data_IF_964795021678
#
_entry.id   IF_964795021678
#
_cell.length_a   1.000
_cell.length_b   1.000
_cell.length_c   1.000
_cell.angle_alpha   90.00
_cell.angle_beta   90.00
_cell.angle_gamma   90.00
#
_symmetry.space_group_name_H-M   'P 1'
#
loop_
_entity.id
_entity.type
_entity.pdbx_description
1 polymer ?
#
# COMPACT_ATOMS: atom_id res chain seq x y z
N UNK A 1 -2.39 7.42 62.30
CA UNK A 1 -1.84 8.36 61.68
C UNK A 1 -2.12 10.01 61.82
N UNK A 2 -1.34 10.74 62.49
CA UNK A 2 -1.49 12.04 62.62
C UNK A 2 -1.63 12.83 61.18
N UNK A 3 -2.51 13.76 61.95
CA UNK A 3 -2.74 14.31 60.71
C UNK A 3 -1.84 15.16 59.68
N UNK A 4 -0.65 15.53 60.10
CA UNK A 4 0.63 15.57 59.51
C UNK A 4 0.81 14.92 58.47
N UNK A 5 1.26 13.60 58.81
CA UNK A 5 1.59 12.78 57.74
C UNK A 5 0.41 12.81 56.36
N UNK A 6 -0.74 12.36 56.64
CA UNK A 6 -1.61 13.09 55.64
C UNK A 6 -1.59 14.15 54.81
N UNK A 7 -1.40 15.60 55.31
CA UNK A 7 -0.57 16.32 54.89
C UNK A 7 0.43 16.07 53.68
N UNK A 8 1.65 15.96 54.25
CA UNK A 8 2.89 15.51 53.89
C UNK A 8 2.95 14.23 52.32
N UNK A 9 1.93 12.98 52.44
CA UNK A 9 1.58 12.66 51.54
C UNK A 9 0.91 13.26 50.20
N UNK A 10 -0.45 13.99 50.67
CA UNK A 10 -1.08 14.69 49.45
C UNK A 10 -0.16 15.99 49.18
N UNK A 11 0.82 16.42 49.87
CA UNK A 11 2.27 17.43 49.08
C UNK A 11 2.94 16.53 47.73
N UNK A 12 3.43 15.37 48.30
CA UNK A 12 4.04 15.02 47.47
C UNK A 12 3.16 13.52 46.25
N UNK A 13 2.58 13.60 46.43
CA UNK A 13 1.33 13.04 45.08
C UNK A 13 1.38 13.84 44.03
N UNK A 14 1.49 14.92 43.97
CA UNK A 14 1.39 16.17 42.42
C UNK A 14 2.96 15.58 41.79
N UNK A 15 4.18 15.88 42.73
CA UNK A 15 5.85 15.82 42.59
C UNK A 15 5.26 13.99 42.15
N UNK A 16 5.30 13.18 42.47
CA UNK A 16 5.05 11.89 42.23
C UNK A 16 4.26 11.64 40.61
N UNK A 17 3.22 12.24 40.70
CA UNK A 17 2.25 12.42 39.49
C UNK A 17 3.13 13.65 38.25
N UNK A 18 3.65 14.08 38.75
CA UNK A 18 4.37 14.54 37.69
C UNK A 18 5.54 14.09 37.69
N UNK A 19 6.74 13.49 37.91
CA UNK A 19 7.17 12.58 37.15
C UNK A 19 6.96 11.47 36.32
N UNK A 20 5.68 10.74 36.83
CA UNK A 20 4.62 9.33 35.74
C UNK A 20 4.29 10.51 34.85
N UNK A 21 3.96 11.78 34.20
CA UNK A 21 4.19 12.02 33.26
C UNK A 21 4.79 12.24 31.79
N UNK A 22 6.50 12.36 32.47
CA UNK A 22 7.54 12.04 31.67
C UNK A 22 7.61 11.03 31.41
N UNK A 23 6.69 10.47 30.59
CA UNK A 23 7.22 9.17 29.64
C UNK A 23 8.65 9.52 28.89
N UNK A 24 9.34 8.74 29.57
CA UNK A 24 11.13 8.77 28.69
C UNK A 24 10.67 9.19 27.55
N UNK A 25 11.01 10.25 27.03
CA UNK A 25 10.90 10.46 25.40
C UNK A 25 12.13 9.74 25.63
N UNK A 26 12.29 8.50 25.22
CA UNK A 26 13.54 7.83 24.49
C UNK A 26 14.19 8.63 23.70
N UNK A 27 15.56 9.17 24.09
CA UNK A 27 15.95 9.47 23.19
C UNK A 27 16.41 8.57 22.28
N UNK A 28 15.69 8.75 20.90
CA UNK A 28 15.74 7.80 19.56
C UNK A 28 17.19 7.66 19.19
N UNK A 29 18.01 7.04 19.84
CA UNK A 29 19.43 6.87 19.71
C UNK A 29 19.18 6.38 18.23
N UNK A 30 20.10 7.14 17.29
CA UNK A 30 20.63 6.64 15.82
C UNK A 30 20.57 4.93 16.10
N UNK A 31 19.81 4.75 15.15
CA UNK A 31 19.62 2.88 14.95
C UNK A 31 20.86 2.77 15.02
N UNK A 32 21.12 1.83 15.75
CA UNK A 32 22.52 0.66 15.29
C UNK A 32 23.24 0.50 14.55
N UNK A 33 23.96 0.72 13.82
CA UNK A 33 24.95 0.59 12.73
C UNK A 33 25.75 1.29 11.93
N UNK A 34 26.21 1.33 10.89
CA UNK A 34 27.11 2.35 10.02
C UNK A 34 26.13 3.18 9.10
N UNK A 35 25.83 4.30 9.12
CA UNK A 35 25.14 4.93 8.44
C UNK A 35 25.45 4.94 7.54
N UNK A 36 24.88 4.81 5.83
CA UNK A 36 25.48 4.70 4.49
C UNK A 36 25.91 5.98 4.22
N UNK A 37 26.81 6.21 3.37
CA UNK A 37 27.72 7.16 3.26
C UNK A 37 26.80 8.35 2.44
N UNK A 38 26.75 9.39 2.55
CA UNK A 38 26.33 10.50 1.46
C UNK A 38 26.18 9.92 0.25
N UNK A 39 25.29 10.33 -0.69
CA UNK A 39 24.98 10.24 -1.90
C UNK A 39 24.54 8.46 -2.05
N UNK A 40 24.39 8.11 -1.03
CA UNK A 40 23.72 6.53 -1.35
C UNK A 40 22.44 6.36 -1.19
N UNK A 41 21.67 5.92 -2.47
CA UNK A 41 20.71 5.49 -3.13
C UNK A 41 19.81 4.02 -2.07
N UNK A 42 18.76 4.13 -1.79
CA UNK A 42 17.94 3.60 -1.37
C UNK A 42 16.48 3.31 -1.94
N UNK A 43 16.17 2.01 -2.69
CA UNK A 43 16.73 0.91 -2.69
C UNK A 43 17.81 1.08 -3.60
N UNK A 44 18.89 0.08 -3.03
CA UNK A 44 20.25 0.08 -3.83
C UNK A 44 20.13 -0.43 -5.53
N UNK A 45 20.20 0.41 -6.13
CA UNK A 45 20.34 -0.37 -8.05
C UNK A 45 20.82 -1.68 -7.98
N UNK A 46 19.88 -2.29 -9.36
CA UNK A 46 20.67 -3.42 -9.42
C UNK A 46 22.11 -3.74 -9.64
N UNK A 47 22.25 -2.79 -10.76
CA UNK A 47 23.89 -2.48 -10.96
C UNK A 47 24.61 -1.18 -10.27
N UNK A 48 25.42 -1.02 -10.00
CA UNK A 48 26.28 0.19 -9.43
C UNK A 48 27.91 0.13 -9.14
N UNK A 49 28.21 1.39 -10.47
CA UNK A 49 29.15 1.61 -10.36
C UNK A 49 30.04 2.76 -9.82
N UNK A 50 30.27 3.03 -8.89
CA UNK A 50 31.10 4.64 -8.15
C UNK A 50 32.65 5.31 -9.04
N UNK A 51 32.51 6.60 -8.76
CA UNK A 51 33.64 6.90 -8.85
C UNK A 51 33.83 7.71 -7.63
N UNK A 52 34.72 7.82 -7.00
CA UNK A 52 35.45 8.79 -6.09
C UNK A 52 35.56 10.41 -6.56
N UNK A 53 35.29 10.77 -7.52
CA UNK A 53 34.97 12.26 -8.23
C UNK A 53 33.51 12.92 -7.43
N UNK A 54 33.80 13.68 -7.72
CA UNK A 54 32.75 14.54 -6.79
C UNK A 54 32.45 15.95 -7.65
N UNK A 55 31.11 15.96 -8.00
CA UNK A 55 30.68 17.57 -8.89
C UNK A 55 29.80 18.29 -8.30
N UNK A 56 29.64 19.66 -8.04
CA UNK A 56 28.94 20.91 -8.05
C UNK A 56 27.87 20.78 -8.04
N UNK A 57 26.85 21.26 -8.01
CA UNK A 57 25.30 21.49 -8.40
C UNK A 57 25.08 22.83 -7.87
N UNK A 58 24.85 23.82 -8.72
CA UNK A 58 24.62 25.26 -8.62
C UNK A 58 23.06 25.27 -9.10
N UNK A 59 22.52 25.64 -7.66
CA UNK A 59 20.98 25.49 -8.06
C UNK A 59 20.37 27.07 -8.75
N UNK A 60 20.89 28.12 -8.90
CA UNK A 60 20.66 29.24 -10.13
C UNK A 60 20.83 28.62 -11.39
N UNK A 61 21.78 27.38 -11.61
CA UNK A 61 22.56 27.61 -12.92
C UNK A 61 22.39 26.14 -13.57
N UNK A 62 22.02 25.05 -12.41
CA UNK A 62 21.69 23.59 -12.78
C UNK A 62 20.60 23.31 -13.54
N UNK A 63 20.50 22.65 -15.00
CA UNK A 63 19.04 22.63 -15.86
C UNK A 63 18.78 21.31 -15.23
N UNK A 64 17.50 20.95 -15.40
CA UNK A 64 16.83 19.89 -15.22
C UNK A 64 15.73 19.69 -16.17
N UNK A 65 15.41 18.80 -17.21
CA UNK A 65 15.22 19.00 -18.65
C UNK A 65 14.87 17.97 -18.92
N UNK A 66 13.27 17.35 -19.86
CA UNK A 66 13.00 16.70 -20.57
C UNK A 66 12.14 17.39 -21.90
N UNK A 67 12.15 16.77 -23.20
CA UNK A 67 11.30 16.82 -23.90
C UNK A 67 9.72 16.38 -24.13
N UNK A 68 10.10 15.23 -23.30
CA UNK A 68 8.61 14.49 -22.93
C UNK A 68 8.01 15.80 -21.65
N UNK A 69 8.53 16.43 -21.28
CA UNK A 69 7.84 17.13 -20.40
C UNK A 69 6.68 18.41 -21.08
N UNK A 70 6.45 18.26 -22.17
CA UNK A 70 5.89 19.32 -22.86
C UNK A 70 4.42 18.54 -22.90
N UNK A 71 4.49 16.97 -23.53
CA UNK A 71 3.14 16.80 -24.36
C UNK A 71 2.74 15.58 -22.62
N UNK A 72 3.74 15.09 -21.79
CA UNK A 72 3.02 14.43 -20.32
C UNK A 72 3.62 15.21 -19.09
N UNK A 73 2.49 15.38 -18.51
CA UNK A 73 2.06 16.00 -17.16
C UNK A 73 2.88 15.36 -16.40
N UNK A 74 3.28 13.79 -16.19
CA UNK A 74 3.96 12.84 -14.90
C UNK A 74 5.54 13.14 -15.50
N UNK A 75 5.74 13.42 -16.28
CA UNK A 75 7.53 14.01 -16.46
C UNK A 75 7.45 15.25 -15.90
N UNK A 76 6.49 16.45 -16.08
CA UNK A 76 6.35 17.39 -15.91
C UNK A 76 6.44 17.57 -14.65
N UNK A 77 5.66 17.31 -14.04
CA UNK A 77 5.70 17.40 -12.33
C UNK A 77 6.70 16.40 -12.02
N UNK A 78 7.60 15.58 -12.20
CA UNK A 78 8.03 14.66 -11.78
C UNK A 78 9.46 15.82 -12.13
N UNK A 79 9.45 16.18 -13.05
CA UNK A 79 10.81 17.39 -12.60
C UNK A 79 10.93 18.35 -11.61
N UNK A 80 9.59 19.16 -12.18
CA UNK A 80 9.57 19.92 -10.79
C UNK A 80 9.26 19.44 -9.09
N UNK A 81 8.95 18.50 -8.82
CA UNK A 81 8.50 17.98 -7.83
C UNK A 81 10.49 17.50 -7.48
N UNK A 82 11.31 17.03 -8.46
CA UNK A 82 12.36 16.36 -8.13
C UNK A 82 13.97 17.36 -8.10
N UNK A 83 13.54 18.69 -8.95
CA UNK A 83 14.33 19.68 -8.57
C UNK A 83 14.01 20.32 -7.06
N UNK A 84 12.83 20.29 -6.68
CA UNK A 84 12.63 20.68 -5.13
C UNK A 84 13.48 19.93 -3.97
N UNK A 85 13.03 18.51 -4.83
CA UNK A 85 13.82 17.75 -3.81
C UNK A 85 15.36 17.88 -3.91
N UNK A 86 15.83 17.98 -5.10
CA UNK A 86 17.45 18.17 -4.54
C UNK A 86 18.06 19.31 -4.15
N UNK A 87 17.51 20.07 -4.35
CA UNK A 87 17.89 21.78 -3.99
C UNK A 87 17.10 21.74 -2.40
N UNK A 88 16.93 21.27 -1.91
CA UNK A 88 15.98 21.55 -0.48
C UNK A 88 16.00 22.65 0.52
N UNK A 89 17.27 23.73 -0.09
CA UNK A 89 17.51 25.09 0.32
C UNK A 89 17.90 25.88 -0.66
N UNK A 90 16.84 26.52 -1.63
CA UNK A 90 17.56 27.17 -2.54
C UNK A 90 18.55 28.94 -1.93
N UNK A 91 18.59 29.04 -0.54
CA UNK A 91 18.89 30.03 0.08
C UNK A 91 20.34 29.95 0.61
N UNK A 92 21.47 29.92 -0.03
CA UNK A 92 22.65 30.22 0.67
C UNK A 92 23.94 29.29 0.13
N UNK A 93 23.24 28.33 -1.00
CA UNK A 93 24.30 27.13 -1.39
C UNK A 93 25.18 28.05 -2.21
N UNK A 94 25.99 29.16 -2.33
CA UNK A 94 26.99 29.33 -3.19
C UNK A 94 28.10 28.44 -3.10
N UNK A 95 28.35 28.00 -4.73
CA UNK A 95 30.04 27.30 -4.54
C UNK A 95 30.99 27.85 -3.96
N UNK A 96 31.49 27.01 -2.70
CA UNK A 96 32.54 27.12 -2.10
C UNK A 96 33.78 27.67 -2.85
N UNK A 97 33.72 29.05 -2.70
CA UNK A 97 34.98 30.11 -3.45
C UNK A 97 36.39 29.77 -2.23
N UNK A 98 36.48 28.65 -2.14
CA UNK A 98 37.36 28.04 -1.01
C UNK A 98 38.64 27.75 -1.74
N UNK A 99 40.18 28.07 -1.50
CA UNK A 99 41.22 27.41 -2.00
C UNK A 99 41.31 25.98 -1.54
N UNK A 100 41.04 24.88 -2.36
CA UNK A 100 41.41 23.36 -2.37
C UNK A 100 40.01 22.52 -3.11
N UNK A 101 40.58 22.55 -4.05
CA UNK A 101 40.30 22.01 -5.17
C UNK A 101 38.26 21.88 -5.56
N UNK A 102 38.79 23.12 -6.83
CA UNK A 102 37.58 22.89 -7.54
C UNK A 102 36.79 22.42 -7.94
N UNK A 103 35.97 21.85 -7.31
CA UNK A 103 35.01 20.38 -7.65
C UNK A 103 34.28 21.12 -9.41
N UNK A 104 34.46 20.32 -10.23
CA UNK A 104 33.73 21.25 -11.32
C UNK A 104 32.28 21.07 -11.75
N UNK A 105 31.45 21.96 -11.91
CA UNK A 105 30.10 21.91 -11.75
C UNK A 105 29.33 21.17 -12.76
N UNK A 106 28.62 20.44 -12.53
CA UNK A 106 27.75 19.61 -13.40
C UNK A 106 26.48 20.60 -13.71
N UNK A 107 26.92 20.72 -15.51
CA UNK A 107 25.43 21.98 -15.65
C UNK A 107 24.08 21.18 -15.68
N UNK A 108 23.62 20.46 -15.94
CA UNK A 108 22.42 19.41 -16.51
C UNK A 108 22.26 18.08 -16.04
N UNK A 109 20.88 18.01 -15.58
CA UNK A 109 20.40 16.55 -15.93
C UNK A 109 19.23 16.14 -16.96
N UNK A 110 19.91 15.99 -18.27
CA UNK A 110 18.91 15.70 -19.60
C UNK A 110 18.16 13.91 -19.27
N UNK A 111 16.90 14.34 -19.11
CA UNK A 111 15.56 13.02 -19.52
C UNK A 111 15.37 12.20 -20.53
N UNK A 112 15.80 11.54 -21.22
CA UNK A 112 15.18 11.07 -22.20
C UNK A 112 14.17 9.69 -21.87
N UNK A 113 13.19 9.87 -22.53
CA UNK A 113 12.02 8.94 -22.61
C UNK A 113 11.97 8.05 -23.94
N UNK A 114 11.96 6.85 -24.16
CA UNK A 114 11.94 6.41 -25.24
C UNK A 114 10.36 6.74 -25.71
N UNK A 115 9.69 6.31 -25.05
CA UNK A 115 7.38 6.19 -24.77
C UNK A 115 6.85 7.30 -23.95
N UNK A 116 6.73 7.87 -24.80
CA UNK A 116 6.05 9.34 -23.92
C UNK A 116 4.88 9.85 -24.73
N UNK A 117 4.89 9.56 -26.13
CA UNK A 117 3.58 9.81 -26.91
C UNK A 117 2.29 9.26 -27.23
N UNK A 118 1.54 9.58 -26.39
CA UNK A 118 -0.05 8.69 -27.19
C UNK A 118 -0.52 8.64 -25.35
N UNK A 119 -1.80 8.56 -25.73
CA UNK A 119 -2.50 8.46 -24.25
C UNK A 119 -2.50 7.67 -23.08
N UNK A 120 -1.82 6.10 -24.10
CA UNK A 120 -1.40 5.02 -23.05
C UNK A 120 0.11 5.37 -22.35
N UNK A 121 1.08 6.11 -23.00
CA UNK A 121 1.79 6.16 -21.99
C UNK A 121 2.47 7.14 -21.14
N UNK A 122 1.49 8.48 -20.61
CA UNK A 122 1.37 9.20 -20.06
C UNK A 122 -0.07 9.17 -19.26
N UNK A 123 -0.31 7.83 -19.35
CA UNK A 123 -1.95 7.71 -18.22
C UNK A 123 -1.86 6.70 -16.93
N UNK A 124 -2.08 6.12 -16.66
CA UNK A 124 -1.96 5.38 -15.30
C UNK A 124 -1.10 4.09 -15.69
N UNK A 125 -0.55 3.61 -14.62
CA UNK A 125 0.37 2.79 -14.38
C UNK A 125 -0.26 1.47 -14.29
N UNK A 126 0.55 0.50 -14.82
CA UNK A 126 0.01 -0.80 -14.96
C UNK A 126 0.77 -2.34 -14.45
N UNK A 127 -0.19 -3.13 -14.31
CA UNK A 127 0.64 -4.63 -13.97
C UNK A 127 1.65 -4.69 -15.48
N UNK A 128 3.05 -5.04 -15.13
CA UNK A 128 4.28 -5.13 -15.82
C UNK A 128 4.45 -4.63 -16.67
N UNK A 129 4.36 -3.00 -16.54
CA UNK A 129 5.05 -1.91 -17.00
C UNK A 129 6.22 -1.76 -16.52
N UNK A 130 6.83 -1.30 -17.75
CA UNK A 130 8.82 -1.30 -17.98
C UNK A 130 8.90 -0.36 -17.00
N UNK A 131 10.16 -0.34 -15.60
CA UNK A 131 10.44 1.03 -14.79
C UNK A 131 12.06 0.82 -15.00
N UNK A 132 12.63 0.46 -15.63
CA UNK A 132 14.05 0.45 -16.29
C UNK A 132 14.24 1.55 -16.43
N UNK A 133 15.42 2.19 -16.06
CA UNK A 133 16.13 3.34 -16.42
C UNK A 133 17.95 3.24 -15.91
N UNK A 134 18.36 4.30 -16.72
CA UNK A 134 20.07 4.11 -16.69
C UNK A 134 20.78 5.64 -16.58
N UNK A 135 21.05 5.91 -14.80
CA UNK A 135 21.40 7.11 -14.99
C UNK A 135 23.30 7.29 -14.94
N UNK A 136 23.42 8.03 -15.72
CA UNK A 136 25.05 8.36 -15.92
C UNK A 136 25.14 9.63 -15.20
N UNK A 137 26.26 9.99 -14.41
CA UNK A 137 26.79 11.56 -13.84
C UNK A 137 28.17 11.21 -14.74
N UNK A 138 28.78 11.28 -15.85
CA UNK A 138 29.99 11.25 -16.31
C UNK A 138 30.97 12.39 -15.74
N UNK A 139 31.86 12.29 -16.21
CA UNK A 139 33.11 13.39 -15.22
C UNK A 139 32.76 15.09 -15.65
N UNK A 140 32.77 14.66 -17.61
CA UNK A 140 32.39 15.83 -18.12
C UNK A 140 31.12 16.27 -18.65
N UNK A 141 30.38 17.30 -18.78
CA UNK A 141 29.92 17.31 -19.38
C UNK A 141 28.18 16.98 -18.67
N UNK A 142 27.04 16.61 -19.11
CA UNK A 142 25.62 16.89 -18.45
C UNK A 142 25.32 15.19 -17.99
N UNK A 143 24.62 15.23 -16.99
CA UNK A 143 24.49 14.34 -16.98
C UNK A 143 23.27 13.78 -17.29
N UNK A 144 22.80 12.42 -17.82
CA UNK A 144 21.52 11.55 -18.24
C UNK A 144 21.08 10.66 -17.70
N UNK A 145 19.99 10.27 -17.56
CA UNK A 145 18.58 9.55 -17.01
C UNK A 145 18.14 9.14 -18.47
N UNK A 146 18.06 7.94 -18.56
CA UNK A 146 17.39 6.94 -20.00
C UNK A 146 16.34 6.24 -19.22
N UNK A 147 14.78 6.07 -20.05
CA UNK A 147 14.12 4.72 -19.54
C UNK A 147 13.20 4.81 -21.16
N UNK A 148 12.84 4.00 -20.99
CA UNK A 148 11.84 2.98 -21.79
C UNK A 148 10.48 3.88 -21.45
N UNK A 149 9.66 4.47 -20.23
CA UNK A 149 8.63 4.48 -20.05
C UNK A 149 8.74 5.62 -19.26
N UNK A 150 7.92 6.04 -18.76
CA UNK A 150 7.39 7.73 -18.38
C UNK A 150 7.66 7.44 -16.54
N UNK A 151 7.94 5.57 -16.94
CA UNK A 151 7.90 5.24 -14.75
C UNK A 151 9.02 4.97 -14.28
N UNK A 152 10.31 4.57 -15.24
CA UNK A 152 11.37 4.67 -15.28
C UNK A 152 12.24 6.19 -15.04
N UNK A 153 11.71 6.82 -15.35
CA UNK A 153 12.07 8.52 -15.13
C UNK A 153 11.61 8.76 -14.13
N UNK A 154 11.00 8.60 -12.71
CA UNK A 154 10.34 8.45 -11.37
C UNK A 154 11.13 7.94 -10.66
N UNK A 155 11.42 6.83 -11.09
CA UNK A 155 12.43 5.80 -9.86
C UNK A 155 14.02 6.35 -10.22
N UNK A 156 14.29 6.92 -11.96
CA UNK A 156 15.60 7.49 -11.81
C UNK A 156 15.67 8.51 -11.40
N UNK A 157 14.78 9.76 -11.41
CA UNK A 157 15.20 10.75 -10.94
C UNK A 157 15.04 10.89 -9.16
N UNK A 158 14.09 10.02 -8.50
CA UNK A 158 14.18 9.53 -7.36
C UNK A 158 16.04 9.17 -6.70
N UNK A 159 16.50 8.44 -7.64
CA UNK A 159 18.39 7.32 -7.41
C UNK A 159 18.84 8.82 -7.94
N UNK A 160 18.21 9.86 -8.24
CA UNK A 160 19.56 10.92 -8.27
C UNK A 160 19.02 12.09 -7.73
N UNK A 161 18.08 12.09 -6.81
CA UNK A 161 17.79 13.05 -5.88
C UNK A 161 18.28 12.61 -4.84
N UNK A 162 18.82 11.53 -4.34
CA UNK A 162 19.88 10.45 -3.13
C UNK A 162 20.86 10.57 -3.45
N UNK A 163 21.04 11.03 -4.89
CA UNK A 163 23.12 11.11 -5.06
C UNK A 163 23.44 12.41 -4.82
N UNK A 164 22.59 13.45 -4.75
CA UNK A 164 22.85 14.82 -4.30
C UNK A 164 22.83 14.98 -3.03
N UNK A 165 23.72 15.44 -2.39
CA UNK A 165 24.59 15.60 -0.70
C UNK A 165 24.98 16.83 -0.37
N UNK A 166 24.93 17.56 0.55
CA UNK A 166 25.69 18.92 0.92
C UNK A 166 27.09 18.32 1.70
N UNK A 167 28.03 18.74 1.55
CA UNK A 167 29.72 18.63 2.35
C UNK A 167 29.09 19.51 3.52
N UNK A 168 29.54 18.59 4.80
CA UNK A 168 29.77 19.73 5.34
C UNK A 168 30.79 20.45 5.92
N UNK A 169 31.91 20.06 5.45
CA UNK A 169 33.23 20.78 5.52
C UNK A 169 33.78 21.89 4.70
N UNK A 170 32.26 22.64 3.69
CA UNK A 170 32.54 23.63 3.06
C UNK A 170 31.68 25.05 3.86
N UNK A 171 31.37 24.79 5.02
CA UNK A 171 31.00 25.47 6.43
C UNK A 171 30.23 26.81 5.49
N UNK A 172 28.59 27.24 5.33
CA UNK A 172 28.04 27.02 6.49
C UNK A 172 26.48 26.68 6.31
N UNK A 173 26.10 25.54 6.78
CA UNK A 173 24.93 25.91 7.94
C UNK A 173 24.78 24.33 8.47
N UNK A 174 24.51 24.26 9.91
CA UNK A 174 24.42 23.33 10.85
C UNK A 174 22.68 23.87 11.01
N UNK A 175 21.42 23.75 10.18
CA UNK A 175 20.38 23.21 10.67
C UNK A 175 19.75 22.04 10.21
N UNK A 176 19.62 21.19 10.97
CA UNK A 176 17.90 19.97 10.85
C UNK A 176 17.55 20.45 9.77
N UNK A 177 17.24 19.53 8.61
CA UNK A 177 15.78 19.79 7.54
C UNK A 177 15.08 19.65 8.38
N UNK A 178 14.33 21.16 8.10
CA UNK A 178 13.00 21.58 8.05
C UNK A 178 12.34 21.08 7.13
N UNK A 179 12.15 19.88 7.10
CA UNK A 179 10.96 19.14 5.96
C UNK A 179 9.77 20.27 5.93
N UNK A 180 10.02 21.36 5.07
CA UNK A 180 8.70 22.31 4.94
C UNK A 180 7.38 21.49 4.90
N UNK A 181 7.04 20.53 6.10
CA UNK A 181 5.61 20.55 6.18
C UNK A 181 4.28 21.49 5.63
N UNK A 182 4.63 21.20 4.33
CA UNK A 182 3.34 21.67 3.62
C UNK A 182 2.41 20.84 4.29
N UNK A 183 0.98 21.16 4.76
CA UNK A 183 0.54 20.61 5.28
C UNK A 183 -0.43 18.98 4.37
N UNK A 184 0.06 18.19 3.62
CA UNK A 184 0.13 17.40 2.69
C UNK A 184 -1.02 15.99 4.25
N UNK A 185 -2.34 15.80 3.47
CA UNK A 185 -2.95 15.19 3.98
C UNK A 185 -2.31 13.61 4.08
N UNK A 186 -2.71 12.61 5.17
CA UNK A 186 -1.92 11.19 5.26
C UNK A 186 -1.67 10.66 4.05
N UNK A 187 -3.17 10.58 3.29
CA UNK A 187 -3.02 9.65 2.22
C UNK A 187 -1.61 10.30 1.53
N UNK A 188 -1.40 11.36 0.88
CA UNK A 188 -0.06 12.34 0.25
C UNK A 188 1.16 11.65 0.84
N UNK A 189 1.25 12.14 1.56
CA UNK A 189 2.34 11.67 2.59
C UNK A 189 2.58 10.07 2.39
N UNK A 190 1.90 9.54 2.67
CA UNK A 190 2.36 8.11 2.43
C UNK A 190 2.20 7.87 0.89
N UNK A 191 2.16 8.36 0.11
CA UNK A 191 2.37 7.90 -1.71
C UNK A 191 3.19 8.61 -1.89
N UNK A 192 3.96 9.65 -1.20
CA UNK A 192 5.45 10.24 -1.56
C UNK A 192 6.08 9.39 -0.82
N UNK A 193 6.24 9.52 0.48
CA UNK A 193 6.64 7.81 1.03
C UNK A 193 7.38 6.50 0.12
N UNK A 194 6.00 6.33 -0.31
CA UNK A 194 5.99 4.85 -1.09
C UNK A 194 7.11 5.22 -2.27
N UNK A 195 6.54 6.29 -3.07
CA UNK A 195 7.35 7.25 -4.26
C UNK A 195 9.16 7.03 -4.14
N UNK A 196 9.28 7.88 -3.29
CA UNK A 196 10.77 7.96 -2.52
C UNK A 196 11.65 6.14 -1.91
N UNK A 197 10.52 5.44 -1.96
CA UNK A 197 10.88 4.07 -1.52
C UNK A 197 10.97 2.92 -2.88
N UNK A 198 10.46 3.66 -4.04
CA UNK A 198 9.67 3.11 -5.45
C UNK A 198 9.21 1.80 -4.67
N UNK A 199 8.01 1.99 -4.04
CA UNK A 199 6.66 1.19 -4.10
C UNK A 199 5.99 1.76 -4.94
N UNK A 200 5.31 0.91 -6.18
CA UNK A 200 4.44 1.12 -7.24
C UNK A 200 2.81 0.72 -6.69
N UNK A 201 2.52 0.15 -6.16
CA UNK A 201 1.08 -0.29 -5.66
C UNK A 201 0.96 0.22 -4.27
N UNK A 202 -0.41 0.97 -4.10
CA UNK A 202 -1.12 1.32 -3.06
C UNK A 202 -2.21 0.64 -2.73
N UNK A 203 -2.08 -0.87 -1.86
CA UNK A 203 -3.32 -1.74 -2.36
C UNK A 203 -4.32 -1.11 -1.21
N UNK A 204 -5.33 -0.62 -1.36
CA UNK A 204 -6.21 -0.28 -0.67
C UNK A 204 -7.60 -1.27 -0.45
N UNK A 205 -7.51 -1.47 0.73
CA UNK A 205 -8.86 -2.22 1.70
C UNK A 205 -9.58 -1.48 2.10
N UNK A 206 -10.59 -0.96 1.05
CA UNK A 206 -11.49 0.31 1.16
C UNK A 206 -12.67 0.01 2.49
N UNK A 207 -13.32 -1.13 2.80
CA UNK A 207 -13.78 -1.41 3.58
C UNK A 207 -13.92 -2.67 4.25
N UNK A 208 -14.08 -3.11 5.39
CA UNK A 208 -14.23 -3.81 6.57
C UNK A 208 -15.82 -4.12 7.44
N UNK A 209 -15.47 -5.51 8.13
CA UNK A 209 -17.14 -5.04 9.20
C UNK A 209 -17.20 -3.96 9.58
N UNK A 210 -16.28 -3.40 9.97
CA UNK A 210 -16.93 -2.29 11.05
C UNK A 210 -17.27 -0.99 10.39
N UNK A 211 -16.80 -0.35 9.14
CA UNK A 211 -17.30 0.80 8.55
C UNK A 211 -17.25 0.78 6.62
N UNK A 212 -18.46 1.53 5.96
CA UNK A 212 -18.12 1.96 4.98
C UNK A 212 -18.13 3.13 4.82
N UNK A 213 -17.05 3.65 4.39
CA UNK A 213 -16.56 5.06 4.18
C UNK A 213 -16.57 5.65 2.18
N UNK A 214 -16.68 4.57 1.58
CA UNK A 214 -16.66 5.33 0.49
C UNK A 214 -18.29 5.61 -0.13
N UNK A 215 -18.44 6.55 -0.75
CA UNK A 215 -19.18 7.26 -1.41
C UNK A 215 -19.48 6.18 -2.79
N UNK A 216 -20.75 6.09 -2.84
CA UNK A 216 -21.21 5.25 -4.04
C UNK A 216 -22.04 5.63 -4.89
N UNK A 217 -22.21 6.06 -6.24
CA UNK A 217 -23.57 6.41 -7.00
C UNK A 217 -24.60 5.58 -6.78
N UNK A 218 -24.22 4.42 -7.12
CA UNK A 218 -25.08 3.17 -7.26
C UNK A 218 -25.87 3.36 -5.74
N UNK A 219 -25.29 3.12 -4.73
CA UNK A 219 -25.91 3.26 -3.28
C UNK A 219 -24.99 4.05 -2.43
N UNK A 220 -26.33 5.24 -2.73
CA UNK A 220 -25.82 6.38 -1.84
C UNK A 220 -25.99 6.04 -0.20
N UNK A 221 -26.42 5.71 0.28
CA UNK A 221 -26.63 5.16 1.52
C UNK A 221 -25.73 4.50 2.08
N UNK A 222 -24.88 3.84 1.65
CA UNK A 222 -23.78 2.92 2.39
C UNK A 222 -22.99 3.88 3.17
N UNK A 223 -22.84 5.02 2.89
CA UNK A 223 -22.22 6.02 3.48
C UNK A 223 -22.86 6.53 5.25
N UNK A 224 -23.86 5.59 5.30
CA UNK A 224 -24.40 5.84 6.87
C UNK A 224 -23.72 4.97 7.56
N UNK A 225 -23.08 4.00 6.82
CA UNK A 225 -22.69 3.02 7.20
C UNK A 225 -20.72 3.45 7.96
N UNK A 226 -20.19 4.42 7.75
CA UNK A 226 -19.23 4.66 8.15
C UNK A 226 -19.04 5.50 9.24
N UNK A 227 -17.94 5.55 10.01
CA UNK A 227 -17.81 5.64 11.56
C UNK A 227 -18.69 7.64 11.04
N UNK A 228 -18.61 8.23 11.03
CA UNK A 228 -19.39 9.44 10.88
C UNK A 228 -19.29 10.08 9.13
N UNK A 229 -20.10 11.25 9.37
CA UNK A 229 -19.94 12.30 8.04
C UNK A 229 -18.52 12.50 7.97
N UNK A 230 -17.93 12.67 8.44
CA UNK A 230 -16.44 13.14 8.35
C UNK A 230 -15.29 12.07 8.30
N UNK A 231 -15.91 10.64 8.36
CA UNK A 231 -14.95 9.74 7.78
C UNK A 231 -15.26 9.38 6.46
N UNK A 232 -15.90 10.07 5.10
CA UNK A 232 -16.45 9.38 4.38
C UNK A 232 -15.28 9.61 3.22
N UNK A 233 -14.68 8.80 2.36
CA UNK A 233 -14.20 9.48 1.15
C UNK A 233 -14.98 9.39 -0.24
N UNK A 234 -15.35 11.16 -0.50
CA UNK A 234 -16.37 11.81 -1.46
C UNK A 234 -15.77 11.09 -2.58
N UNK A 235 -16.05 10.78 -4.02
CA UNK A 235 -16.32 10.90 -5.44
C UNK A 235 -15.10 11.34 -5.11
N UNK A 236 -14.66 13.16 -5.35
CA UNK A 236 -13.69 13.19 -5.76
C UNK A 236 -12.35 13.13 -4.54
N UNK A 237 -12.60 12.40 -3.63
CA UNK A 237 -11.43 12.40 -2.42
C UNK A 237 -10.57 11.19 -3.18
N UNK A 238 -11.41 10.24 -3.70
CA UNK A 238 -10.83 9.03 -4.12
C UNK A 238 -10.53 9.27 -6.19
N UNK A 239 -11.03 10.33 -6.53
CA UNK A 239 -10.51 10.73 -7.68
C UNK A 239 -8.58 11.42 -7.65
N UNK A 240 -8.69 12.19 -6.61
CA UNK A 240 -7.45 13.06 -6.12
C UNK A 240 -6.44 11.86 -5.78
N UNK A 241 -7.18 10.56 -5.17
CA UNK A 241 -5.81 9.96 -4.44
C UNK A 241 -5.70 8.95 -5.61
N UNK A 242 -6.44 8.58 -6.68
CA UNK A 242 -5.59 7.55 -7.47
C UNK A 242 -5.05 8.90 -8.73
N UNK A 243 -5.26 10.41 -8.72
CA UNK A 243 -4.64 11.21 -9.76
C UNK A 243 -3.28 11.17 -8.87
N UNK A 244 -2.92 11.57 -7.47
CA UNK A 244 -2.15 11.92 -7.18
C UNK A 244 -0.62 10.58 -6.85
N UNK A 245 -1.29 9.46 -6.85
CA UNK A 245 -0.31 8.05 -7.15
C UNK A 245 -0.23 8.34 -8.46
N UNK A 246 -0.76 8.52 -9.53
CA UNK A 246 -0.49 8.88 -10.69
C UNK A 246 0.93 9.12 -11.13
N UNK A 247 0.96 10.51 -10.42
CA UNK A 247 1.90 11.75 -10.82
C UNK A 247 3.21 11.32 -10.15
N UNK A 248 3.19 9.67 -9.29
CA UNK A 248 4.24 8.67 -9.01
C UNK A 248 4.94 7.54 -9.37
N UNK A 249 3.64 7.33 -10.18
CA UNK A 249 3.60 5.80 -11.15
C UNK A 249 3.29 4.91 -9.53
N UNK A 250 2.38 5.34 -8.83
CA UNK A 250 1.70 4.38 -8.16
C UNK A 250 0.47 4.16 -8.76
N UNK A 251 -0.02 2.43 -8.56
CA UNK A 251 -1.12 1.77 -9.06
C UNK A 251 -2.03 1.49 -7.74
N UNK A 252 -3.30 2.22 -7.68
CA UNK A 252 -4.28 2.14 -6.89
C UNK A 252 -5.22 1.01 -6.91
N UNK A 253 -4.95 -0.56 -6.34
CA UNK A 253 -5.94 -1.40 -6.75
C UNK A 253 -6.92 -0.85 -5.19
N UNK A 254 -8.01 -1.17 -5.82
CA UNK A 254 -9.05 -0.96 -4.43
C UNK A 254 -9.18 -2.48 -4.28
N UNK A 255 -9.67 -2.93 -2.94
CA UNK A 255 -10.17 -4.11 -2.17
C UNK A 255 -11.62 -4.11 -2.15
N UNK A 256 -12.52 -4.95 -2.18
CA UNK A 256 -13.73 -5.21 -1.42
C UNK A 256 -14.24 -6.47 -1.43
N UNK A 257 -13.95 -6.91 0.06
CA UNK A 257 -13.99 -8.27 0.39
C UNK A 257 -14.93 -8.73 0.94
N UNK A 258 -14.71 -9.81 0.63
CA UNK A 258 -16.59 -10.77 0.39
C UNK A 258 -15.95 -12.46 0.38
N UNK A 259 -16.77 -13.41 1.13
CA UNK A 259 -18.49 -12.82 1.91
C UNK A 259 -17.42 -12.30 3.28
N UNK A 260 -16.80 -12.64 4.08
CA UNK A 260 -16.25 -12.06 5.00
C UNK A 260 -15.90 -10.47 5.03
N UNK A 261 -15.86 -9.90 6.40
CA UNK A 261 -15.27 -8.88 6.37
C UNK A 261 -16.79 -7.79 5.82
N UNK A 262 -17.70 -8.12 6.11
CA UNK A 262 -19.49 -7.32 5.11
C UNK A 262 -20.34 -6.69 6.33
N UNK A 263 -20.17 -7.00 7.39
CA UNK A 263 -21.04 -6.36 8.44
C UNK A 263 -21.33 -4.42 8.52
N UNK A 264 -20.70 -4.24 7.15
CA UNK A 264 -21.07 -2.52 6.95
C UNK A 264 -22.19 -2.57 6.27
N UNK A 265 -22.21 -3.69 5.15
CA UNK A 265 -23.53 -4.14 4.44
C UNK A 265 -24.60 -4.48 4.76
N UNK A 266 -24.40 -5.42 5.89
CA UNK A 266 -25.58 -5.79 6.59
C UNK A 266 -26.53 -4.61 7.29
N UNK A 267 -26.04 -3.51 7.59
CA UNK A 267 -26.09 -2.21 8.30
C UNK A 267 -27.61 -1.48 6.96
N UNK A 268 -27.37 -1.76 6.14
CA UNK A 268 -27.71 -1.28 4.72
C UNK A 268 -28.71 -1.66 4.12
N UNK A 269 -28.23 -3.19 3.67
CA UNK A 269 -28.90 -4.18 3.17
C UNK A 269 -29.62 -5.21 3.96
N UNK A 270 -31.10 -5.34 3.80
CA UNK A 270 -31.99 -6.38 4.79
C UNK A 270 -31.46 -7.89 4.01
N UNK A 271 -31.65 -8.89 5.17
CA UNK A 271 -31.38 -10.37 4.66
C UNK A 271 -30.12 -10.10 3.73
N UNK A 272 -28.95 -9.33 3.49
CA UNK A 272 -27.88 -9.22 2.78
C UNK A 272 -26.64 -10.76 3.81
N UNK A 273 -27.04 -10.76 4.90
CA UNK A 273 -26.31 -11.17 6.04
C UNK A 273 -26.58 -13.04 6.62
N UNK A 274 -25.87 -13.38 6.35
CA UNK A 274 -26.94 -14.73 6.84
C UNK A 274 -26.40 -14.74 8.52
N UNK A 275 -28.38 -14.85 9.12
CA UNK A 275 -28.71 -14.70 10.45
C UNK A 275 -28.23 -16.42 10.96
N UNK A 276 -27.29 -15.72 11.59
CA UNK A 276 -27.30 -17.02 12.91
C UNK A 276 -27.79 -17.70 14.15
N UNK A 277 -28.21 -19.11 13.96
CA UNK A 277 -29.37 -19.82 14.88
C UNK A 277 -28.69 -20.19 16.06
N UNK A 278 -29.03 -19.82 17.09
CA UNK A 278 -29.06 -20.75 18.61
C UNK A 278 -30.04 -20.95 18.89
N UNK A 279 -30.11 -22.62 19.15
CA UNK A 279 -31.06 -22.91 20.00
C UNK A 279 -32.96 -22.87 19.08
N UNK A 280 -32.89 -23.11 17.79
CA UNK A 280 -33.59 -22.55 16.73
C UNK A 280 -34.14 -21.49 16.57
N UNK A 281 -33.63 -20.64 17.20
CA UNK A 281 -34.42 -19.16 17.18
C UNK A 281 -33.64 -18.75 15.97
N UNK A 282 -33.96 -18.02 14.83
CA UNK A 282 -33.30 -16.90 14.16
C UNK A 282 -32.66 -15.82 14.89
N UNK A 283 -31.48 -15.76 14.85
CA UNK A 283 -30.31 -14.11 15.43
C UNK A 283 -31.26 -13.26 14.31
N UNK A 284 -30.51 -12.03 14.78
CA UNK A 284 -30.65 -10.79 14.24
C UNK A 284 -29.16 -10.00 13.97
N UNK A 285 -28.59 -9.42 12.88
CA UNK A 285 -26.95 -8.78 12.73
C UNK A 285 -27.01 -8.26 14.14
N UNK A 286 -25.49 -8.80 15.16
CA UNK A 286 -24.91 -7.79 15.91
C UNK A 286 -23.99 -7.97 15.80
N UNK A 287 -23.91 -6.93 15.54
CA UNK A 287 -22.02 -5.80 15.22
C UNK A 287 -22.17 -5.86 16.90
N UNK A 288 -20.85 -5.51 17.36
CA UNK A 288 -19.60 -6.21 16.87
C UNK A 288 -19.76 -8.08 17.27
N UNK A 289 -20.61 -8.37 18.36
CA UNK A 289 -20.20 -9.47 18.54
C UNK A 289 -20.34 -10.81 17.82
N UNK A 290 -21.13 -10.61 16.95
CA UNK A 290 -21.13 -11.91 15.65
C UNK A 290 -20.19 -10.91 13.97
N UNK A 291 -19.79 -9.95 14.33
CA UNK A 291 -18.61 -9.43 13.18
C UNK A 291 -18.05 -10.61 12.42
N UNK A 292 -17.13 -11.63 12.72
CA UNK A 292 -16.40 -12.62 12.24
C UNK A 292 -17.47 -14.08 12.18
N UNK A 293 -18.78 -13.72 12.17
CA UNK A 293 -19.58 -15.26 12.35
C UNK A 293 -20.60 -14.78 10.94
N UNK A 294 -20.87 -13.57 10.53
CA UNK A 294 -21.95 -13.37 9.93
C UNK A 294 -21.96 -12.70 8.35
N UNK A 295 -21.43 -13.99 7.77
CA UNK A 295 -20.80 -14.09 6.13
C UNK A 295 -21.91 -13.13 4.92
N UNK A 296 -21.74 -13.10 4.71
CA UNK A 296 -22.81 -12.94 3.33
C UNK A 296 -23.82 -13.95 2.69
N UNK A 297 -24.90 -14.18 2.42
CA UNK A 297 -25.88 -14.92 2.09
C UNK A 297 -25.42 -15.53 1.10
N UNK A 298 -24.94 -16.77 0.59
CA UNK A 298 -24.41 -17.13 -0.79
C UNK A 298 -25.86 -17.84 -1.43
N UNK A 299 -26.61 -18.38 -0.57
CA UNK A 299 -28.18 -18.85 -1.20
C UNK A 299 -29.28 -17.46 -2.23
N UNK A 300 -28.65 -16.65 -1.83
CA UNK A 300 -30.08 -15.31 -2.22
C UNK A 300 -29.12 -14.45 -3.65
N UNK A 301 -30.01 -14.53 -4.66
CA UNK A 301 -30.10 -13.84 -5.92
C UNK A 301 -29.46 -12.51 -5.94
N UNK A 302 -30.43 -12.28 -4.82
CA UNK A 302 -29.86 -10.52 -4.46
C UNK A 302 -28.77 -10.12 -3.72
N UNK A 303 -27.92 -11.41 -3.24
CA UNK A 303 -26.63 -10.41 -2.61
C UNK A 303 -25.79 -10.89 -3.72
N UNK A 304 -25.88 -11.00 -5.17
CA UNK A 304 -24.78 -11.10 -6.05
C UNK A 304 -25.36 -9.89 -7.15
N UNK A 305 -26.70 -9.48 -7.12
CA UNK A 305 -26.95 -8.57 -7.60
C UNK A 305 -26.42 -6.98 -7.05
N UNK A 306 -26.70 -6.91 -5.81
CA UNK A 306 -25.91 -5.90 -4.58
C UNK A 306 -24.33 -6.06 -4.98
N UNK A 307 -23.64 -7.04 -4.62
CA UNK A 307 -21.64 -7.20 -5.11
C UNK A 307 -21.49 -6.83 -6.55
N UNK A 308 -22.23 -7.21 -7.72
CA UNK A 308 -22.00 -7.05 -8.95
C UNK A 308 -21.96 -5.36 -9.18
N UNK A 309 -23.37 -4.95 -8.55
CA UNK A 309 -23.80 -3.59 -8.86
C UNK A 309 -22.05 -3.01 -8.54
N UNK A 310 -22.36 -3.23 -6.61
CA UNK A 310 -20.56 -2.29 -6.34
C UNK A 310 -19.57 -3.03 -7.27
N UNK A 311 -19.01 -3.84 -7.60
CA UNK A 311 -18.05 -3.99 -8.12
C UNK A 311 -17.83 -3.22 -9.76
N UNK A 312 -19.26 -3.45 -10.21
CA UNK A 312 -19.37 -2.48 -12.04
C UNK A 312 -18.96 -1.31 -11.38
N UNK A 313 -19.32 -0.19 -10.13
CA UNK A 313 -18.61 1.49 -9.56
C UNK A 313 -16.89 1.30 -9.67
N UNK A 314 -17.08 0.05 -8.64
CA UNK A 314 -15.29 0.62 -8.59
C UNK A 314 -14.70 -0.07 -9.36
N UNK A 315 -14.94 -1.02 -10.82
CA UNK A 315 -14.04 -1.23 -12.10
C UNK A 315 -14.29 0.72 -12.71
N UNK A 316 -15.50 1.26 -12.56
CA UNK A 316 -15.35 2.27 -13.32
C UNK A 316 -14.59 3.56 -13.12
N UNK A 317 -14.71 3.40 -11.30
CA UNK A 317 -13.98 4.36 -10.98
C UNK A 317 -12.64 4.21 -11.02
N UNK A 318 -12.16 3.04 -10.36
CA UNK A 318 -10.51 2.65 -10.23
C UNK A 318 -9.99 2.78 -11.55
N UNK A 319 -8.46 2.89 -11.73
CA UNK A 319 -7.89 2.79 -13.27
C UNK A 319 -6.57 1.75 -13.32
N UNK A 320 -6.92 0.86 -12.70
CA UNK A 320 -5.83 -0.31 -12.33
C UNK A 320 -7.03 -1.29 -13.16
N UNK A 321 -6.25 -2.49 -13.67
CA UNK A 321 -7.29 -3.42 -14.58
C UNK A 321 -7.46 -4.65 -13.74
N UNK A 322 -6.66 -4.65 -11.95
CA UNK A 322 -7.37 -5.41 -11.38
C UNK A 322 -7.96 -4.64 -10.00
N UNK A 323 -8.47 -5.84 -9.49
CA UNK A 323 -9.41 -5.32 -8.32
C UNK A 323 -9.21 -6.97 -7.05
N UNK A 324 -9.25 -6.14 -5.81
CA UNK A 324 -8.76 -7.26 -4.96
C UNK A 324 -10.30 -7.66 -4.37
N UNK A 325 -10.67 -8.78 -4.43
CA UNK A 325 -11.79 -9.54 -4.19
C UNK A 325 -11.97 -10.31 -2.41
N UNK A 326 -10.63 -9.47 -2.10
CA UNK A 326 -10.37 -10.04 -0.82
C UNK A 326 -10.65 -12.09 -0.68
N UNK A 327 -11.74 -12.33 0.02
CA UNK A 327 -12.07 -13.74 -0.13
C UNK A 327 -11.37 -14.38 1.24
N UNK A 328 -10.95 -13.87 2.48
CA UNK A 328 -10.38 -14.31 3.43
C UNK A 328 -10.83 -14.26 4.28
N UNK A 329 -10.54 -15.47 5.42
CA UNK A 329 -11.04 -15.55 6.58
C UNK A 329 -12.52 -15.92 6.70
N UNK A 330 -13.34 -16.75 5.91
CA UNK A 330 -14.75 -16.87 6.47
C UNK A 330 -15.18 -18.14 7.09
N UNK A 331 -15.56 -17.70 7.94
CA UNK A 331 -15.99 -18.16 9.56
C UNK A 331 -17.34 -18.97 8.86
N UNK A 332 -17.42 -20.75 9.26
CA UNK A 332 -18.99 -21.41 8.52
C UNK A 332 -19.65 -21.06 9.58
N UNK A 333 -19.65 -20.70 10.95
CA UNK A 333 -20.42 -20.31 12.32
C UNK A 333 -22.02 -20.39 11.74
N UNK A 334 -22.02 -19.46 11.24
CA UNK A 334 -23.68 -18.65 11.13
C UNK A 334 -24.27 -19.44 9.94
N UNK A 335 -23.54 -19.79 9.06
CA UNK A 335 -23.69 -20.70 7.38
C UNK A 335 -24.35 -22.51 8.29
N UNK A 336 -23.36 -22.52 9.14
CA UNK A 336 -23.60 -24.35 9.68
C UNK A 336 -24.87 -24.35 10.25
N UNK A 337 -24.99 -23.39 11.46
CA UNK A 337 -26.31 -23.16 12.19
C UNK A 337 -27.23 -23.00 11.27
N UNK A 338 -27.52 -22.56 9.66
CA UNK A 338 -29.14 -22.06 9.28
C UNK A 338 -29.63 -23.35 9.02
N UNK A 339 -31.06 -23.74 9.03
CA UNK A 339 -31.60 -24.24 8.36
C UNK A 339 -32.00 -24.36 6.99
N UNK A 340 -31.84 -22.73 6.62
CA UNK A 340 -31.81 -22.34 5.48
C UNK A 340 -30.72 -22.93 4.36
N UNK A 341 -29.72 -22.65 4.98
CA UNK A 341 -28.00 -22.64 4.62
C UNK A 341 -28.01 -24.54 4.54
N UNK A 342 -28.85 -25.27 5.27
CA UNK A 342 -28.62 -26.40 5.29
C UNK A 342 -29.78 -26.81 4.28
N UNK A 343 -30.96 -26.08 3.57
CA UNK A 343 -31.52 -26.44 2.72
C UNK A 343 -31.14 -26.33 1.59
N UNK A 344 -30.69 -24.95 1.23
CA UNK A 344 -29.39 -24.84 -0.11
C UNK A 344 -28.96 -26.14 -0.41
N UNK A 345 -28.34 -26.58 0.66
CA UNK A 345 -26.98 -27.42 0.73
C UNK A 345 -27.57 -28.42 -0.15
N UNK A 346 -28.92 -29.06 0.39
CA UNK A 346 -29.60 -30.39 -0.21
C UNK A 346 -29.82 -29.73 -1.53
N UNK A 347 -30.07 -28.45 -1.81
CA UNK A 347 -30.73 -28.38 -3.66
C UNK A 347 -29.65 -28.17 -4.04
N UNK A 348 -28.44 -27.99 -3.78
CA UNK A 348 -27.59 -28.00 -4.98
C UNK A 348 -26.38 -29.03 -5.01
N UNK A 349 -27.15 -30.17 -4.04
CA UNK A 349 -26.00 -31.16 -3.45
C UNK A 349 -24.46 -31.26 -2.98
N UNK A 350 -24.57 -30.16 -2.35
CA UNK A 350 -23.56 -29.18 -1.40
C UNK A 350 -23.64 -30.80 0.10
N UNK A 351 -22.64 -31.48 -0.24
CA UNK A 351 -21.70 -32.44 1.37
C UNK A 351 -21.73 -31.84 2.86
N UNK A 352 -21.07 -30.53 2.19
CA UNK A 352 -20.03 -30.10 3.18
C UNK A 352 -20.53 -28.09 3.17
N UNK A 353 -20.07 -27.43 3.87
CA UNK A 353 -20.04 -26.17 4.05
C UNK A 353 -19.51 -25.54 3.01
N UNK A 354 -17.81 -25.91 3.33
CA UNK A 354 -17.30 -25.43 2.25
C UNK A 354 -17.62 -25.25 0.87
N UNK A 355 -18.03 -25.92 0.34
CA UNK A 355 -18.70 -25.92 -0.90
C UNK A 355 -19.62 -25.04 -1.15
N UNK A 356 -20.33 -24.37 -0.23
CA UNK A 356 -20.79 -23.28 0.23
C UNK A 356 -20.27 -21.62 -0.62
N UNK A 357 -19.23 -21.92 0.50
CA UNK A 357 -18.09 -20.99 0.08
C UNK A 357 -17.75 -20.66 -1.27
N UNK A 358 -17.53 -22.10 -1.61
CA UNK A 358 -16.63 -22.37 -3.12
C UNK A 358 -17.85 -22.05 -4.20
N UNK A 359 -19.08 -22.01 -3.86
CA UNK A 359 -20.33 -21.70 -4.70
C UNK A 359 -19.95 -20.51 -5.03
N UNK A 360 -20.45 -19.59 -3.50
CA UNK A 360 -19.95 -18.11 -3.62
C UNK A 360 -18.55 -17.34 -4.34
N UNK A 361 -17.43 -18.06 -4.43
CA UNK A 361 -16.60 -17.18 -4.27
C UNK A 361 -16.28 -17.52 -6.31
N UNK A 362 -16.90 -19.13 -6.55
CA UNK A 362 -16.72 -19.32 -8.14
C UNK A 362 -18.10 -18.39 -8.80
N UNK A 363 -19.09 -17.98 -8.45
CA UNK A 363 -20.13 -17.29 -8.78
C UNK A 363 -19.60 -15.38 -8.84
N UNK A 364 -19.02 -15.17 -7.59
CA UNK A 364 -18.65 -14.04 -7.44
C UNK A 364 -17.26 -13.32 -8.40
N UNK A 365 -16.41 -14.03 -8.69
CA UNK A 365 -15.27 -14.28 -9.60
C UNK A 365 -16.01 -14.18 -11.27
N UNK A 366 -16.83 -15.23 -11.46
CA UNK A 366 -17.61 -15.12 -12.61
C UNK A 366 -17.84 -13.99 -13.22
N UNK A 367 -19.19 -13.14 -11.68
CA UNK A 367 -19.29 -11.82 -12.34
C UNK A 367 -18.31 -11.10 -12.70
N UNK A 368 -17.36 -11.30 -11.64
CA UNK A 368 -16.35 -9.82 -12.05
C UNK A 368 -15.82 -9.74 -13.44
N UNK A 369 -15.33 -11.34 -13.84
CA UNK A 369 -14.72 -11.09 -15.29
C UNK A 369 -15.95 -10.85 -16.29
N UNK A 370 -17.13 -11.10 -16.49
CA UNK A 370 -18.37 -10.47 -16.77
C UNK A 370 -18.06 -9.15 -17.17
N UNK A 371 -17.98 -8.77 -16.34
CA UNK A 371 -17.59 -6.90 -16.21
C UNK A 371 -16.12 -6.48 -16.82
N UNK A 372 -15.61 -7.03 -17.02
CA UNK A 372 -14.27 -6.63 -17.56
C UNK A 372 -13.04 -6.53 -17.15
N UNK A 373 -13.08 -6.83 -15.93
CA UNK A 373 -11.72 -6.61 -14.55
C UNK A 373 -11.11 -8.39 -14.57
N UNK A 374 -9.85 -7.65 -14.34
CA UNK A 374 -9.29 -9.11 -13.79
C UNK A 374 -9.10 -8.68 -12.20
N UNK A 375 -8.60 -9.41 -11.49
CA UNK A 375 -8.74 -9.94 -9.87
C UNK A 375 -7.53 -10.35 -9.04
N UNK A 376 -7.60 -10.06 -8.27
CA UNK A 376 -6.63 -10.25 -6.87
C UNK A 376 -7.36 -10.90 -5.90
N UNK A 377 -6.87 -12.09 -5.28
CA UNK A 377 -7.56 -12.94 -4.39
C UNK A 377 -6.27 -12.83 -3.11
N UNK A 378 -6.89 -13.31 -1.78
CA UNK A 378 -6.28 -13.64 -0.94
C UNK A 378 -5.97 -15.41 -1.06
N UNK A 379 -5.37 -15.68 -0.31
CA UNK A 379 -4.91 -17.44 -0.96
C UNK A 379 -6.15 -18.37 -0.57
N UNK A 380 -7.16 -17.56 0.00
CA UNK A 380 -7.95 -18.83 0.97
C UNK A 380 -8.74 -19.34 0.02
N UNK A 381 -9.50 -19.20 -1.38
CA UNK A 381 -9.78 -19.20 -2.56
C UNK A 381 -9.08 -20.40 -2.83
N UNK A 382 -7.56 -20.48 -2.78
CA UNK A 382 -6.75 -21.55 -3.30
C UNK A 382 -6.97 -22.68 -2.46
N UNK A 383 -6.78 -22.57 -1.31
CA UNK A 383 -6.59 -23.37 -0.28
C UNK A 383 -7.90 -24.36 0.04
N UNK A 384 -9.18 -23.71 -0.28
CA UNK A 384 -10.25 -24.42 -0.43
C UNK A 384 -10.54 -24.58 -1.74
N UNK A 385 -9.48 -25.32 -2.20
CA UNK A 385 -10.03 -25.95 -3.69
C UNK A 385 -10.66 -25.37 -4.91
N UNK A 386 -10.55 -23.79 -4.68
CA UNK A 386 -11.25 -23.10 -5.48
C UNK A 386 -10.35 -23.10 -6.68
N UNK A 387 -10.60 -23.21 -7.96
CA UNK A 387 -9.92 -22.87 -9.15
C UNK A 387 -10.01 -21.28 -9.85
N UNK A 388 -8.97 -20.30 -9.91
CA UNK A 388 -9.22 -19.27 -10.23
C UNK A 388 -9.25 -19.00 -11.84
N UNK A 389 -8.64 -17.86 -12.40
CA UNK A 389 -8.41 -17.19 -13.41
C UNK A 389 -6.95 -17.32 -13.66
N UNK A 390 -6.24 -17.65 -15.09
CA UNK A 390 -4.63 -18.23 -15.25
C UNK A 390 -3.87 -16.60 -14.81
N UNK A 391 -4.65 -15.81 -14.97
CA UNK A 391 -3.85 -14.22 -15.18
C UNK A 391 -4.43 -13.56 -13.68
N UNK A 392 -4.91 -14.20 -12.77
CA UNK A 392 -5.35 -13.92 -11.13
C UNK A 392 -4.07 -13.69 -10.25
N UNK A 393 -4.05 -12.89 -9.46
CA UNK A 393 -2.81 -12.64 -8.57
C UNK A 393 -3.61 -13.28 -7.40
N UNK A 394 -2.27 -14.12 -7.14
CA UNK A 394 -2.79 -14.74 -5.02
C UNK A 394 -2.00 -14.04 -4.41
N UNK A 395 -2.51 -13.45 -3.14
CA UNK A 395 -2.34 -13.05 -2.35
C UNK A 395 -1.51 -14.21 -0.98
N UNK A 396 -0.23 -14.25 -1.06
CA UNK A 396 0.04 -14.96 0.02
C UNK A 396 0.64 -14.27 1.64
N UNK A 397 -0.79 -14.60 2.74
CA UNK A 397 -0.68 -13.86 3.75
C UNK A 397 -0.45 -14.27 5.18
N UNK A 398 -0.78 -15.76 5.18
CA UNK A 398 -1.46 -16.72 6.29
C UNK A 398 0.42 -17.29 6.83
N UNK A 399 0.46 -16.43 7.74
CA UNK A 399 2.09 -16.67 8.74
C UNK A 399 1.45 -17.87 9.84
N UNK A 400 2.73 -17.94 10.85
CA UNK A 400 2.81 -19.12 12.05
C UNK A 400 1.64 -18.52 13.11
N UNK A 401 1.03 -17.43 13.19
CA UNK A 401 0.07 -17.09 13.87
C UNK A 401 -1.13 -17.09 13.57
N UNK A 402 -1.63 -17.01 12.07
CA UNK A 402 -2.91 -17.19 11.87
C UNK A 402 -2.86 -19.10 11.75
N UNK A 403 -2.21 -19.42 11.37
CA UNK A 403 -2.65 -20.60 10.97
C UNK A 403 -1.35 -22.17 11.27
N UNK A 404 -1.66 -22.58 12.49
CA UNK A 404 -0.92 -23.77 13.33
C UNK A 404 -0.74 -25.16 12.05
N UNK A 405 -1.31 -25.27 11.40
CA UNK A 405 -1.31 -26.40 10.22
C UNK A 405 -0.21 -25.90 9.35
N UNK A 406 0.14 -24.60 9.00
CA UNK A 406 1.22 -24.63 7.86
C UNK A 406 2.48 -23.34 8.90
N UNK A 407 3.19 -24.05 9.32
CA UNK A 407 4.37 -23.10 10.19
C UNK A 407 4.95 -22.17 9.42
N UNK A 408 4.90 -21.98 8.21
CA UNK A 408 5.81 -21.22 7.40
C UNK A 408 5.16 -20.68 6.10
N UNK A 409 5.07 -19.21 5.56
CA UNK A 409 4.68 -19.25 4.02
C UNK A 409 5.28 -19.91 3.36
N UNK A 410 6.08 -20.32 3.46
CA UNK A 410 6.58 -21.26 2.00
C UNK A 410 5.60 -22.51 1.66
N UNK A 411 5.13 -22.95 2.91
CA UNK A 411 4.28 -24.10 2.84
C UNK A 411 3.41 -23.93 2.43
N UNK A 412 2.71 -22.42 1.78
CA UNK A 412 1.61 -21.72 0.99
C UNK A 412 1.71 -21.73 0.04
N UNK A 413 3.25 -20.86 -0.32
CA UNK A 413 3.10 -20.81 -1.96
C UNK A 413 3.66 -21.90 -2.78
N UNK A 414 4.41 -23.04 -2.23
CA UNK A 414 4.21 -24.22 -3.52
C UNK A 414 3.21 -24.89 -3.86
N UNK A 415 1.83 -25.33 -3.42
CA UNK A 415 0.65 -25.45 -3.80
C UNK A 415 0.25 -24.08 -4.57
N UNK A 416 0.12 -23.27 -4.43
CA UNK A 416 -0.06 -22.40 -5.31
C UNK A 416 0.70 -21.90 -6.95
N UNK A 417 1.99 -21.90 -6.66
CA UNK A 417 3.22 -21.81 -7.70
C UNK A 417 2.96 -23.10 -8.36
N UNK A 418 2.22 -24.33 -7.79
CA UNK A 418 2.22 -25.36 -8.90
C UNK A 418 1.07 -25.90 -9.38
N UNK A 419 0.40 -24.93 -8.92
CA UNK A 419 -1.17 -24.44 -9.68
C UNK A 419 -0.85 -23.41 -10.95
N UNK A 420 0.28 -22.69 -11.16
CA UNK A 420 0.79 -21.78 -11.96
C UNK A 420 0.33 -20.40 -11.90
N UNK A 421 -0.11 -20.39 -10.51
CA UNK A 421 -1.00 -18.81 -10.19
C UNK A 421 0.78 -17.39 -10.29
N UNK A 422 0.24 -16.45 -10.58
CA UNK A 422 0.90 -15.20 -10.15
C UNK A 422 0.90 -14.49 -8.44
N UNK A 423 2.26 -14.60 -8.21
CA UNK A 423 1.48 -14.34 -6.74
C UNK A 423 2.56 -13.77 -5.66
N UNK A 424 1.82 -12.71 -4.98
CA UNK A 424 2.22 -11.31 -4.10
C UNK A 424 2.36 -11.95 -2.88
N UNK A 425 3.85 -11.82 -2.16
CA UNK A 425 4.01 -12.45 -0.59
C UNK A 425 3.25 -11.09 0.35
N UNK A 426 2.88 -11.36 1.32
CA UNK A 426 2.62 -10.45 2.55
C UNK A 426 3.23 -10.98 3.56
N UNK A 427 3.15 -11.99 3.72
CA UNK A 427 2.95 -13.01 4.84
C UNK A 427 4.86 -12.83 6.01
N UNK A 428 5.26 -12.35 5.23
CA UNK A 428 6.25 -11.66 6.08
C UNK A 428 6.70 -10.32 6.18
N UNK A 429 5.59 -9.41 6.32
CA UNK A 429 5.62 -8.22 6.36
C UNK A 429 4.21 -7.43 6.70
N UNK A 430 3.80 -8.08 7.74
CA UNK A 430 2.79 -7.63 8.57
C UNK A 430 3.22 -6.62 9.40
N UNK A 431 3.48 -5.07 8.92
CA UNK A 431 4.04 -4.06 9.79
C UNK A 431 3.12 -4.00 11.04
N UNK A 432 1.50 -3.79 10.97
CA UNK A 432 0.97 -4.25 12.48
C UNK A 432 1.00 -5.13 13.39
N UNK A 433 2.18 -5.68 13.02
CA UNK A 433 2.65 -7.01 14.61
C UNK A 433 3.84 -6.14 14.59
N UNK A 434 4.22 -4.96 15.73
CA UNK A 434 5.33 -4.29 16.24
C UNK A 434 5.98 -5.37 17.49
N UNK A 435 7.12 -5.75 17.52
CA UNK A 435 7.91 -5.95 18.10
C UNK A 435 8.97 -5.51 18.72
N UNK A 436 9.14 -5.04 19.88
CA UNK A 436 10.44 -4.33 20.32
C UNK A 436 11.88 -4.66 19.79
N UNK A 437 12.72 -3.83 19.52
CA UNK A 437 14.14 -3.88 18.69
C UNK A 437 14.05 -3.29 16.61
N UNK A 438 14.73 -4.13 16.64
CA UNK A 438 15.09 -3.66 15.04
C UNK A 438 14.48 -4.87 14.38
N UNK A 439 13.02 -4.84 14.34
CA UNK A 439 12.32 -5.48 13.75
C UNK A 439 13.06 -5.54 11.92
N UNK A 440 12.56 -4.47 11.41
CA UNK A 440 12.99 -4.03 9.66
C UNK A 440 13.91 -4.97 9.77
N UNK A 441 14.75 -5.54 10.58
CA UNK A 441 15.61 -6.24 10.21
C UNK A 441 15.29 -8.20 9.70
N UNK A 442 14.01 -8.20 10.06
CA UNK A 442 13.20 -9.55 9.88
C UNK A 442 12.22 -9.33 8.76
N UNK A 443 12.00 -7.98 8.01
CA UNK A 443 11.55 -7.66 6.85
C UNK A 443 12.67 -7.98 5.96
N UNK A 444 13.29 -6.88 5.81
CA UNK A 444 14.59 -7.29 4.81
C UNK A 444 15.32 -8.63 4.40
N UNK A 445 14.91 -9.34 6.01
CA UNK A 445 15.49 -10.60 5.46
C UNK A 445 14.58 -12.16 5.10
N UNK A 446 13.74 -11.31 4.84
CA UNK A 446 12.73 -12.35 3.69
C UNK A 446 12.92 -12.04 2.77
N UNK A 447 13.50 -13.25 1.99
CA UNK A 447 13.56 -13.86 0.62
C UNK A 447 12.12 -14.66 -0.19
N UNK A 448 11.29 -13.81 -0.73
CA UNK A 448 10.43 -14.16 -1.86
C UNK A 448 10.84 -15.65 -2.09
N UNK A 449 11.95 -15.52 -2.31
CA UNK A 449 12.26 -16.60 -3.54
C UNK A 449 12.87 -18.26 -2.29
N UNK A 450 13.00 -17.46 -1.93
CA UNK A 450 13.40 -18.68 -0.50
C UNK A 450 12.65 -19.90 -0.12
N UNK A 451 12.19 -20.26 -1.35
CA UNK A 451 11.48 -21.64 -1.12
C UNK A 451 11.48 -22.61 -2.94
N UNK A 452 12.11 -24.38 -1.99
CA UNK A 452 12.28 -24.97 -3.47
C UNK A 452 11.17 -25.35 -4.17
N UNK A 453 11.26 -25.04 -5.37
CA UNK A 453 10.61 -25.26 -6.51
C UNK A 453 10.00 -24.04 -7.65
N UNK A 454 10.97 -23.06 -7.11
CA UNK A 454 11.24 -22.13 -7.80
C UNK A 454 11.66 -22.64 -9.55
N UNK A 455 11.23 -21.80 -10.21
CA UNK A 455 11.74 -21.89 -12.04
C UNK A 455 12.27 -20.58 -12.36
#
# INVERSE_FOLDING_TARGET
MTSSVLRLLLLLAPVLLAYAFITYIEVRLPLPGKRAPPGSPWPAPQMWQTSPMQRTLDPDTFSLSSAAAESCDVVAKALSRYRKLAFLKEVGCKAAQGPGAELEALPALRVDVARYRGPEHCGYPQHKEDESYTLVVPEQGDAVLKSQTVWGVIRGLETFSQLVYQDPVSKAVSEQKKLVNEKKNPFEALKDAMAYNKFNVFHWHLVDDQSWPLEMSTYPNLTKSAYSPRHVYSRKDVQEIIEYARLRGIRVIPEIDTPGHTQALGKIFPDILTACYSNGTRGKPDYPNHAAFEMLNPMQQYTYDVMRNIFKEIIGTFKDKYIHLGMDEVYYACWESSPEIAAFMKQQGFDSVNQVEQYYLRTTMANVQKLGAKYMIWQDPIDNDVSAANDTLVGVWKDTSLDEKMKRWQDYIKPIARKGYQMVLSACWYLNYISYGQDWKKFYQCDPRGFDGGA
#
